data_IF_492599219072
#
_entry.id   IF_492599219072
#
_cell.length_a   1.000
_cell.length_b   1.000
_cell.length_c   1.000
_cell.angle_alpha   90.00
_cell.angle_beta   90.00
_cell.angle_gamma   90.00
#
_symmetry.space_group_name_H-M   'P 1'
#
loop_
_entity.id
_entity.type
_entity.pdbx_description
1 polymer ?
#
# COMPACT_ATOMS: atom_id res chain seq x y z
N UNK A 1 -17.93 7.73 -19.06
CA UNK A 1 -17.30 6.31 -18.50
C UNK A 1 -18.27 6.04 -17.62
N UNK A 2 -18.96 4.31 -18.44
CA UNK A 2 -19.90 3.57 -17.60
C UNK A 2 -19.67 2.94 -16.48
N UNK A 3 -18.25 2.60 -16.43
CA UNK A 3 -17.41 1.72 -15.63
C UNK A 3 -16.20 2.43 -14.95
N UNK A 4 -15.49 2.27 -13.62
CA UNK A 4 -14.45 2.87 -13.13
C UNK A 4 -13.78 1.65 -12.27
N UNK A 5 -12.55 1.43 -12.86
CA UNK A 5 -11.88 0.58 -11.57
C UNK A 5 -11.14 1.46 -10.47
N UNK A 6 -11.26 1.15 -9.37
CA UNK A 6 -9.91 1.77 -8.49
C UNK A 6 -10.50 1.53 -6.83
N UNK A 7 -9.84 2.26 -5.50
CA UNK A 7 -10.03 1.93 -4.79
C UNK A 7 -11.81 1.84 -3.90
N UNK A 8 -12.09 1.38 -3.48
CA UNK A 8 -13.85 1.73 -2.40
C UNK A 8 -13.31 2.42 -1.40
N UNK A 9 -13.71 4.16 -2.31
CA UNK A 9 -13.48 5.22 -1.04
C UNK A 9 -14.57 5.40 -0.45
N UNK A 10 -15.98 5.31 -1.20
CA UNK A 10 -17.41 5.50 -1.15
C UNK A 10 -17.33 7.54 -1.12
N UNK A 11 -16.72 8.17 -1.63
CA UNK A 11 -17.09 9.52 -1.32
C UNK A 11 -17.51 10.29 -2.23
N UNK A 12 -18.53 9.43 -3.16
CA UNK A 12 -19.48 9.83 -4.18
C UNK A 12 -20.73 9.13 -4.21
N UNK A 13 -21.83 9.56 -3.28
CA UNK A 13 -23.35 8.77 -3.11
C UNK A 13 -23.31 8.25 -4.12
N UNK A 14 -23.29 8.90 -5.13
CA UNK A 14 -24.18 8.79 -6.47
C UNK A 14 -23.38 7.74 -7.31
N UNK A 15 -22.88 7.12 -6.85
CA UNK A 15 -21.96 5.60 -7.19
C UNK A 15 -22.30 4.77 -6.49
N UNK A 16 -22.71 3.47 -7.49
CA UNK A 16 -22.54 1.93 -6.83
C UNK A 16 -21.00 1.47 -6.89
N UNK A 17 -20.67 1.07 -5.79
CA UNK A 17 -19.41 -0.15 -5.69
C UNK A 17 -19.36 -0.84 -5.58
N UNK A 18 -19.05 -1.98 -5.74
CA UNK A 18 -18.84 -3.45 -5.88
C UNK A 18 -17.07 -4.00 -5.89
N UNK A 19 -17.35 -4.78 -4.94
CA UNK A 19 -15.92 -5.06 -4.24
C UNK A 19 -15.42 -6.43 -5.04
N UNK A 20 -14.58 -5.96 -5.83
CA UNK A 20 -14.05 -7.20 -6.64
C UNK A 20 -13.06 -8.06 -5.88
N UNK A 21 -11.85 -7.54 -5.37
CA UNK A 21 -10.95 -8.34 -4.74
C UNK A 21 -10.61 -7.34 -3.76
N UNK A 22 -9.62 -8.17 -2.47
CA UNK A 22 -8.55 -7.40 -1.33
C UNK A 22 -7.35 -7.69 -2.22
N UNK A 23 -6.81 -6.75 -1.94
CA UNK A 23 -5.10 -6.09 -2.52
C UNK A 23 -4.46 -6.26 -1.27
N UNK A 24 -3.36 -6.84 -1.17
CA UNK A 24 -2.16 -7.05 -0.03
C UNK A 24 -1.44 -6.06 -0.63
N UNK A 25 -0.37 -5.18 0.43
CA UNK A 25 0.85 -4.47 0.05
C UNK A 25 1.94 -5.50 0.25
N UNK A 26 2.45 -5.76 -0.39
CA UNK A 26 4.00 -6.58 -0.44
C UNK A 26 4.96 -5.51 -0.32
N UNK A 27 6.19 -5.63 0.10
CA UNK A 27 7.71 -5.09 -0.25
C UNK A 27 8.24 -5.88 -1.21
N UNK A 28 8.65 -5.39 -2.40
CA UNK A 28 9.54 -5.93 -3.58
C UNK A 28 10.76 -5.74 -3.09
N UNK A 29 11.87 -6.54 -3.06
CA UNK A 29 13.10 -6.18 -2.87
C UNK A 29 14.03 -6.69 -4.01
N UNK A 30 15.19 -6.25 -4.63
CA UNK A 30 16.11 -7.00 -5.32
C UNK A 30 16.30 -9.01 -4.51
N UNK A 31 16.57 -9.39 -5.67
CA UNK A 31 16.86 -10.76 -5.36
C UNK A 31 18.01 -11.17 -4.52
N UNK A 32 19.31 -10.58 -4.61
CA UNK A 32 20.12 -10.58 -3.72
C UNK A 32 19.95 -9.94 -2.30
N UNK A 33 18.64 -9.05 -1.93
CA UNK A 33 18.05 -8.29 -0.70
C UNK A 33 18.62 -9.33 0.32
N UNK A 34 18.82 -9.21 1.28
CA UNK A 34 18.43 -9.85 3.04
C UNK A 34 17.20 -10.38 3.23
N UNK A 35 15.95 -9.78 2.85
CA UNK A 35 14.92 -10.41 2.86
C UNK A 35 14.06 -11.19 1.90
N UNK A 36 15.11 -11.76 0.61
CA UNK A 36 14.16 -12.08 -0.47
C UNK A 36 13.24 -13.08 -0.15
N UNK A 37 13.57 -14.12 0.80
CA UNK A 37 13.56 -15.49 0.91
C UNK A 37 11.98 -14.89 2.63
N UNK A 38 11.93 -13.91 2.80
CA UNK A 38 10.90 -14.05 3.95
C UNK A 38 9.36 -13.56 3.40
N UNK A 39 8.83 -14.43 3.81
CA UNK A 39 7.13 -14.08 3.95
C UNK A 39 6.33 -13.17 4.19
N UNK A 40 6.96 -12.57 5.44
CA UNK A 40 6.06 -11.66 6.23
C UNK A 40 7.34 -10.28 6.88
N UNK A 41 7.41 -9.51 6.63
CA UNK A 41 8.20 -8.75 7.88
C UNK A 41 7.57 -7.41 8.36
N UNK A 42 8.17 -7.16 9.56
CA UNK A 42 7.30 -7.28 10.56
C UNK A 42 7.46 -5.06 10.65
N UNK A 43 6.26 -4.33 10.30
CA UNK A 43 6.31 -2.87 10.02
C UNK A 43 7.60 -2.20 10.81
N UNK A 44 7.83 -2.78 12.00
CA UNK A 44 9.24 -2.04 12.83
C UNK A 44 10.58 -2.51 11.89
N UNK A 45 10.85 -3.55 11.74
CA UNK A 45 12.02 -3.81 10.93
C UNK A 45 12.02 -2.62 9.62
N UNK A 46 10.61 -1.99 8.96
CA UNK A 46 10.74 -1.14 8.03
C UNK A 46 11.15 0.28 8.16
N UNK A 47 11.16 0.50 9.34
CA UNK A 47 11.46 1.79 10.32
C UNK A 47 13.29 2.03 9.73
N UNK A 48 14.09 0.94 9.55
CA UNK A 48 15.32 1.05 9.13
C UNK A 48 15.71 1.08 7.92
N UNK A 49 14.98 0.87 7.08
CA UNK A 49 15.06 0.92 5.52
C UNK A 49 14.80 2.22 5.03
N UNK A 50 15.80 2.14 3.44
CA UNK A 50 15.11 3.29 2.55
C UNK A 50 14.47 2.89 1.59
N UNK A 51 13.43 3.04 1.69
CA UNK A 51 12.18 2.93 0.72
C UNK A 51 12.09 3.82 0.00
N UNK A 52 11.99 2.92 -1.81
CA UNK A 52 11.28 4.21 -3.01
C UNK A 52 10.00 4.05 -2.42
N UNK A 53 9.71 4.87 -3.15
CA UNK A 53 8.21 5.00 -2.83
C UNK A 53 8.01 5.95 -4.09
N UNK A 54 6.27 5.63 -4.55
CA UNK A 54 5.94 6.02 -5.25
C UNK A 54 5.37 7.70 -4.77
N UNK A 55 5.50 9.31 -4.98
CA UNK A 55 4.91 10.34 -5.19
C UNK A 55 3.12 10.70 -4.23
N UNK A 56 3.72 11.88 -3.05
CA UNK A 56 2.38 11.39 -2.60
C UNK A 56 1.13 11.48 -3.34
N UNK A 57 1.10 12.12 -4.53
CA UNK A 57 -0.02 12.35 -5.54
C UNK A 57 -0.92 11.19 -5.47
N UNK A 58 -0.13 10.40 -5.58
CA UNK A 58 -0.79 8.05 -5.69
C UNK A 58 -1.54 8.38 -4.06
N UNK A 59 -2.54 7.75 -4.46
CA UNK A 59 -3.53 7.09 -3.61
C UNK A 59 -2.85 5.82 -3.03
N UNK A 60 -2.42 5.14 -3.50
CA UNK A 60 -1.75 3.71 -2.66
C UNK A 60 -0.72 4.48 -1.96
N UNK A 61 -0.17 5.49 -2.05
CA UNK A 61 1.12 6.35 -1.47
C UNK A 61 0.62 6.84 -0.20
N UNK A 62 -0.43 7.59 -0.24
CA UNK A 62 -1.44 7.84 1.11
C UNK A 62 -1.36 7.09 1.90
N UNK A 63 -2.32 6.40 1.62
CA UNK A 63 -2.61 4.43 2.08
C UNK A 63 -1.19 4.29 2.85
N UNK A 64 0.01 3.39 2.05
CA UNK A 64 1.19 3.22 2.88
C UNK A 64 1.59 4.54 3.96
N UNK A 65 1.73 5.58 3.92
CA UNK A 65 1.78 6.44 4.60
C UNK A 65 0.97 6.82 5.93
N UNK A 66 -0.48 6.25 5.85
CA UNK A 66 -0.98 6.04 6.79
C UNK A 66 -0.81 4.70 7.63
N UNK A 67 -0.80 3.71 6.88
CA UNK A 67 -0.33 2.84 7.63
C UNK A 67 1.13 2.72 8.29
N UNK A 68 2.26 3.50 7.72
CA UNK A 68 3.12 3.60 8.55
C UNK A 68 3.21 4.27 9.70
N UNK A 69 2.65 5.33 9.61
CA UNK A 69 1.61 6.12 10.68
C UNK A 69 1.55 5.67 11.97
N UNK A 70 0.37 4.62 11.42
CA UNK A 70 -0.44 3.68 12.49
C UNK A 70 0.35 3.10 13.01
N UNK A 71 1.43 2.45 13.14
CA UNK A 71 2.50 1.25 13.20
C UNK A 71 3.79 2.15 13.82
N UNK A 72 3.80 3.36 14.05
CA UNK A 72 4.75 4.36 14.44
C UNK A 72 6.32 4.42 13.41
N UNK A 73 6.16 3.89 12.45
CA UNK A 73 6.98 3.44 11.29
C UNK A 73 7.40 5.18 10.27
N UNK A 74 8.78 5.10 10.37
CA UNK A 74 9.03 6.23 8.93
C UNK A 74 10.36 6.00 7.91
#
# INVERSE_FOLDING_TARGET
>A
MDVGLGFLTRHSPNLRYERLCTDEFALIVAQNHPWVNRRVVDFSELHQQRLLQLPDTFVMRRMTDEICRKHQVR
#
